data_IF_759363571260
#
_entry.id   IF_759363571260
#
_cell.length_a   1.000
_cell.length_b   1.000
_cell.length_c   1.000
_cell.angle_alpha   90.00
_cell.angle_beta   90.00
_cell.angle_gamma   90.00
#
_symmetry.space_group_name_H-M   'P 1'
#
loop_
_entity.id
_entity.type
_entity.pdbx_description
1 polymer ?
#
# COMPACT_ATOMS: atom_id res chain seq x y z
N UNK A 1 -21.33 5.60 -18.05
CA UNK A 1 -20.27 4.55 -18.73
C UNK A 1 -19.19 3.94 -18.35
N UNK A 2 -18.26 3.63 -17.96
CA UNK A 2 -17.87 2.16 -18.82
C UNK A 2 -17.86 0.74 -18.09
N UNK A 3 -18.10 -0.33 -19.07
CA UNK A 3 -16.96 -0.98 -19.79
C UNK A 3 -16.37 -1.76 -19.45
N UNK A 4 -16.45 -3.29 -19.59
CA UNK A 4 -15.59 -4.22 -19.28
C UNK A 4 -13.70 -3.99 -18.96
N UNK A 5 -13.33 -2.95 -20.08
CA UNK A 5 -12.03 -2.49 -19.75
C UNK A 5 -11.87 -2.05 -18.38
N UNK A 6 -12.49 -1.21 -17.50
CA UNK A 6 -12.27 -0.44 -16.40
C UNK A 6 -12.45 -1.74 -15.24
N UNK A 7 -13.28 -2.81 -15.57
CA UNK A 7 -12.93 -3.84 -14.58
C UNK A 7 -11.64 -4.78 -15.13
N UNK A 8 -11.30 -4.82 -15.95
CA UNK A 8 -10.35 -5.65 -16.13
C UNK A 8 -9.13 -5.05 -15.51
N UNK A 9 -9.01 -3.83 -16.04
CA UNK A 9 -8.16 -3.05 -15.29
C UNK A 9 -7.84 -3.06 -14.29
N UNK A 10 -9.00 -3.01 -13.23
CA UNK A 10 -8.89 -2.61 -11.69
C UNK A 10 -8.41 -3.96 -11.10
N UNK A 11 -9.01 -4.91 -11.74
CA UNK A 11 -8.73 -6.76 -11.23
C UNK A 11 -6.96 -6.50 -11.42
N UNK A 12 -6.25 -6.05 -12.70
CA UNK A 12 -5.05 -6.19 -12.80
C UNK A 12 -4.17 -5.44 -12.15
N UNK A 13 -4.61 -4.11 -11.58
CA UNK A 13 -4.29 -3.25 -10.49
C UNK A 13 -4.51 -3.69 -9.12
N UNK A 14 -5.58 -4.46 -8.66
CA UNK A 14 -5.96 -5.53 -7.33
C UNK A 14 -4.12 -6.58 -7.90
N UNK A 15 -4.11 -7.31 -8.80
CA UNK A 15 -3.16 -8.01 -8.57
C UNK A 15 -1.59 -7.64 -8.43
N UNK A 16 -1.34 -6.67 -9.15
CA UNK A 16 -0.01 -6.20 -9.68
C UNK A 16 0.30 -5.32 -8.33
N UNK A 17 -0.58 -5.04 -7.19
CA UNK A 17 -0.34 -4.63 -5.80
C UNK A 17 -0.65 -5.22 -4.56
N UNK A 18 -0.98 -6.81 -5.10
CA UNK A 18 -1.51 -7.49 -3.55
C UNK A 18 0.02 -8.48 -4.03
N UNK A 19 0.53 -8.65 -5.29
CA UNK A 19 1.50 -9.88 -4.90
C UNK A 19 2.72 -9.42 -6.19
N UNK A 20 3.97 -9.22 -5.69
CA UNK A 20 5.26 -8.99 -5.97
C UNK A 20 5.67 -9.58 -7.41
N UNK A 21 4.93 -11.02 -7.63
CA UNK A 21 5.39 -11.99 -8.40
C UNK A 21 5.18 -11.79 -9.56
N UNK A 22 3.57 -10.69 -9.94
CA UNK A 22 3.01 -10.32 -10.84
C UNK A 22 3.69 -8.96 -11.64
N UNK A 23 4.34 -8.38 -10.40
CA UNK A 23 5.04 -6.94 -10.69
C UNK A 23 6.46 -7.59 -10.97
N UNK A 24 6.67 -7.81 -12.30
CA UNK A 24 8.08 -7.88 -12.72
C UNK A 24 8.66 -6.98 -12.94
N UNK A 25 8.58 -5.76 -12.79
CA UNK A 25 9.76 -4.33 -13.08
C UNK A 25 10.17 -4.35 -11.40
N UNK A 26 9.03 -4.47 -10.51
CA UNK A 26 9.76 -4.28 -9.08
C UNK A 26 10.69 -5.93 -8.82
N UNK A 27 10.61 -7.09 -9.21
CA UNK A 27 11.37 -7.96 -8.75
C UNK A 27 12.47 -7.81 -9.28
N UNK A 28 12.32 -7.22 -10.33
CA UNK A 28 14.04 -7.19 -11.28
C UNK A 28 14.49 -6.10 -10.21
N UNK A 29 14.01 -4.96 -10.21
CA UNK A 29 14.39 -3.03 -9.82
C UNK A 29 14.81 -3.80 -8.15
N UNK A 30 14.13 -4.56 -7.24
CA UNK A 30 14.41 -4.70 -6.30
C UNK A 30 15.31 -5.41 -5.76
N UNK A 31 15.58 -6.67 -6.26
CA UNK A 31 15.88 -8.41 -6.21
C UNK A 31 17.14 -7.97 -5.35
N UNK A 32 18.25 -7.03 -5.28
CA UNK A 32 19.35 -6.82 -4.16
C UNK A 32 18.81 -6.57 -2.88
N UNK A 33 17.48 -5.52 -2.85
CA UNK A 33 16.64 -5.05 -1.42
C UNK A 33 15.94 -6.00 -1.04
N UNK A 34 15.39 -6.65 -1.76
CA UNK A 34 14.71 -7.92 -1.12
C UNK A 34 15.46 -9.50 -0.41
N UNK A 35 16.58 -9.43 -1.41
CA UNK A 35 17.72 -10.35 -0.61
C UNK A 35 18.32 -10.06 0.75
N UNK A 36 18.42 -9.08 0.89
CA UNK A 36 19.08 -7.83 1.96
C UNK A 36 17.94 -7.60 2.81
N UNK A 37 16.61 -7.41 2.57
CA UNK A 37 16.08 -6.41 3.75
C UNK A 37 14.63 -7.65 4.37
N UNK A 38 14.42 -8.39 3.13
CA UNK A 38 13.19 -9.07 2.87
C UNK A 38 12.95 -10.82 2.89
N UNK A 39 14.35 -11.13 3.07
CA UNK A 39 14.62 -12.13 2.71
C UNK A 39 13.97 -13.36 3.62
N UNK A 40 13.08 -12.76 5.29
CA UNK A 40 12.59 -13.57 6.35
C UNK A 40 11.08 -14.27 5.35
N UNK A 41 10.49 -13.13 4.26
CA UNK A 41 9.12 -13.00 4.00
C UNK A 41 9.30 -14.36 2.86
N UNK A 42 10.42 -14.51 2.64
CA UNK A 42 10.84 -15.95 1.11
C UNK A 42 10.49 -17.44 2.40
N UNK A 43 11.43 -17.12 3.35
CA UNK A 43 11.07 -18.67 4.26
C UNK A 43 10.13 -19.21 4.67
N UNK A 44 9.08 -18.25 5.51
CA UNK A 44 7.88 -18.36 6.03
C UNK A 44 6.91 -19.39 5.68
N UNK A 45 7.16 -20.49 5.32
CA UNK A 45 6.54 -21.74 4.47
C UNK A 45 6.81 -22.98 5.12
N UNK A 46 7.38 -23.52 5.99
CA UNK A 46 8.14 -24.45 6.75
C UNK A 46 7.90 -25.15 7.83
N UNK A 47 7.34 -23.97 8.91
CA UNK A 47 6.93 -24.11 10.29
C UNK A 47 5.39 -24.08 10.23
N UNK A 48 4.25 -24.02 9.59
CA UNK A 48 2.61 -24.50 9.76
C UNK A 48 2.26 -26.16 9.67
N UNK A 49 3.38 -27.12 9.42
CA UNK A 49 2.74 -28.12 9.27
C UNK A 49 2.82 -29.22 10.15
N UNK A 50 2.87 -28.86 11.38
CA UNK A 50 2.73 -29.79 12.66
C UNK A 50 1.29 -29.57 13.62
N UNK A 51 0.42 -30.37 13.94
CA UNK A 51 -0.75 -30.21 14.71
C UNK A 51 -1.98 -30.05 14.15
N UNK A 52 -2.97 -30.95 13.74
CA UNK A 52 -2.97 -32.38 14.70
C UNK A 52 -3.62 -33.42 13.57
N UNK A 53 -3.55 -35.04 14.17
CA UNK A 53 -4.14 -35.90 13.94
C UNK A 53 -5.71 -36.05 14.80
N UNK A 54 -6.54 -37.15 14.51
CA UNK A 54 -7.56 -37.56 14.70
C UNK A 54 -8.44 -37.96 14.29
N UNK A 55 -9.35 -38.87 13.98
CA UNK A 55 -10.48 -39.54 13.80
C UNK A 55 -11.68 -38.76 13.55
N UNK A 56 -12.83 -39.26 12.87
CA UNK A 56 -13.59 -40.39 12.80
C UNK A 56 -14.18 -40.76 11.36
N UNK A 57 -14.65 -41.88 11.33
CA UNK A 57 -15.30 -42.36 9.68
C UNK A 57 -16.71 -42.28 9.38
N UNK A 58 -17.36 -42.90 8.18
CA UNK A 58 -18.31 -43.33 7.21
C UNK A 58 -19.46 -42.24 7.60
N UNK A 59 -19.97 -41.44 6.46
CA UNK A 59 -21.23 -42.23 6.04
C UNK A 59 -21.89 -41.45 4.71
N UNK A 60 -22.15 -42.09 3.84
CA UNK A 60 -22.80 -41.40 2.52
C UNK A 60 -24.26 -40.71 2.33
N UNK A 61 -24.31 -40.02 1.16
CA UNK A 61 -25.29 -39.63 0.49
C UNK A 61 -26.36 -38.15 0.88
N UNK A 62 -26.02 -37.23 -0.26
CA UNK A 62 -27.28 -36.21 -1.23
C UNK A 62 -26.60 -35.24 -1.69
N UNK A 63 -26.79 -35.31 -2.84
CA UNK A 63 -27.13 -34.08 -3.91
C UNK A 63 -28.18 -32.82 -3.31
N UNK A 64 -27.55 -32.37 -3.31
CA UNK A 64 -28.92 -30.77 -3.91
C UNK A 64 -27.82 -30.15 -4.72
N UNK A 65 -27.96 -29.38 -5.98
CA UNK A 65 -28.17 -28.64 -6.43
C UNK A 65 -27.16 -26.98 -6.24
N UNK A 66 -26.15 -26.68 -6.40
CA UNK A 66 -25.73 -25.40 -6.64
C UNK A 66 -25.07 -24.88 -7.85
N UNK A 67 -25.99 -23.80 -7.85
CA UNK A 67 -25.82 -23.15 -9.84
C UNK A 67 -24.51 -22.75 -9.96
N UNK A 68 -23.99 -22.95 -11.08
CA UNK A 68 -22.91 -22.64 -11.58
C UNK A 68 -22.52 -21.23 -11.34
N UNK A 69 -21.29 -20.66 -10.84
CA UNK A 69 -20.86 -19.27 -10.58
C UNK A 69 -19.92 -19.48 -11.46
N UNK A 70 -19.50 -18.39 -12.62
CA UNK A 70 -18.08 -18.68 -13.66
C UNK A 70 -17.19 -17.56 -12.76
N UNK A 71 -16.57 -17.79 -11.85
CA UNK A 71 -15.24 -17.50 -11.47
C UNK A 71 -14.83 -17.84 -9.63
N UNK A 72 -14.61 -19.25 -9.64
CA UNK A 72 -13.78 -18.75 -8.53
C UNK A 72 -12.60 -18.62 -7.86
N UNK A 73 -12.32 -17.31 -6.86
CA UNK A 73 -11.14 -17.08 -6.45
C UNK A 73 -10.68 -17.76 -5.34
N UNK A 74 -9.69 -18.81 -5.37
CA UNK A 74 -8.69 -19.48 -4.63
C UNK A 74 -8.64 -19.01 -2.93
N UNK A 75 -9.16 -19.84 -1.83
CA UNK A 75 -8.23 -19.31 -0.50
C UNK A 75 -9.37 -18.58 0.25
N UNK A 76 -10.65 -18.92 0.48
CA UNK A 76 -11.68 -18.86 1.55
C UNK A 76 -11.55 -19.96 1.98
N UNK A 77 -11.34 -19.85 3.98
CA UNK A 77 -11.67 -20.70 4.76
C UNK A 77 -13.19 -20.98 4.97
N UNK A 78 -13.59 -22.34 5.89
CA UNK A 78 -15.24 -22.18 6.29
C UNK A 78 -16.03 -20.89 7.30
N UNK A 79 -14.64 -19.84 7.49
CA UNK A 79 -14.95 -18.99 8.37
C UNK A 79 -15.55 -17.64 7.31
N UNK A 80 -15.19 -17.62 6.38
CA UNK A 80 -14.84 -16.78 5.55
C UNK A 80 -13.46 -15.43 5.40
N UNK A 81 -12.71 -15.73 6.29
CA UNK A 81 -11.27 -15.58 6.22
C UNK A 81 -10.65 -15.95 5.48
N UNK A 82 -9.85 -15.13 4.83
CA UNK A 82 -8.53 -15.67 3.58
C UNK A 82 -7.58 -15.85 4.18
N UNK A 83 -7.26 -17.11 3.95
CA UNK A 83 -5.59 -17.61 4.44
C UNK A 83 -4.56 -16.79 3.40
N UNK A 84 -3.82 -16.07 3.98
CA UNK A 84 -2.90 -14.91 2.94
C UNK A 84 -1.42 -15.78 3.24
N UNK A 85 -1.96 -16.99 1.73
CA UNK A 85 -1.26 -17.37 1.50
C UNK A 85 -0.28 -17.12 0.35
N UNK A 86 -0.05 -15.58 0.14
CA UNK A 86 0.41 -15.12 -1.34
C UNK A 86 1.83 -14.15 -0.56
N UNK A 87 2.91 -15.19 -1.00
CA UNK A 87 4.31 -15.19 -0.58
C UNK A 87 4.31 -13.67 -1.45
N UNK A 88 4.18 -13.52 -2.54
CA UNK A 88 4.64 -12.05 -3.17
C UNK A 88 3.79 -10.94 -2.37
N UNK A 89 2.91 -11.14 -1.23
CA UNK A 89 2.37 -10.52 -0.86
C UNK A 89 3.17 -9.08 0.62
N UNK A 90 3.68 -10.69 0.99
CA UNK A 90 4.88 -10.22 1.93
C UNK A 90 5.81 -9.25 1.61
N UNK A 91 6.35 -10.11 0.30
CA UNK A 91 7.42 -8.89 -0.37
C UNK A 91 7.32 -7.54 -0.63
N UNK A 92 6.02 -7.40 -1.13
CA UNK A 92 5.52 -5.93 -1.49
C UNK A 92 5.50 -5.06 -0.05
N UNK A 93 4.56 -5.80 1.06
CA UNK A 93 4.49 -5.26 2.29
C UNK A 93 5.78 -4.57 2.89
N UNK A 94 6.72 -5.72 3.10
CA UNK A 94 8.52 -5.82 3.70
C UNK A 94 8.85 -4.45 2.90
N UNK A 95 8.75 -4.17 1.34
CA UNK A 95 9.40 -3.17 0.74
C UNK A 95 8.86 -1.91 1.09
N UNK A 96 7.95 -1.98 1.32
CA UNK A 96 6.80 -0.51 1.88
C UNK A 96 7.32 -0.32 3.28
N UNK A 97 7.52 -1.06 4.34
CA UNK A 97 7.77 -1.19 5.48
C UNK A 97 9.18 -0.46 5.29
N UNK A 98 10.23 -1.10 4.56
CA UNK A 98 11.82 -0.66 4.20
C UNK A 98 11.97 1.02 3.73
N UNK A 99 11.12 0.75 2.96
CA UNK A 99 11.11 3.06 2.53
C UNK A 99 10.08 3.48 3.37
N UNK A 100 9.39 3.28 4.08
CA UNK A 100 8.88 3.95 5.30
C UNK A 100 9.82 4.30 6.52
N UNK A 101 10.89 3.27 6.45
CA UNK A 101 11.98 3.40 7.27
C UNK A 101 12.79 4.64 7.02
N UNK A 102 12.99 5.61 7.56
CA UNK A 102 14.14 6.09 7.89
C UNK A 102 15.39 5.92 7.78
N UNK A 103 16.54 5.19 8.53
CA UNK A 103 17.12 4.37 9.16
C UNK A 103 17.85 3.20 7.78
N UNK A 104 17.05 3.03 6.69
CA UNK A 104 17.14 2.08 5.69
C UNK A 104 17.08 3.05 4.34
N UNK A 105 17.95 2.48 3.31
CA UNK A 105 17.86 3.31 1.69
C UNK A 105 18.05 2.35 1.45
N UNK A 106 17.32 2.43 -0.05
CA UNK A 106 16.33 0.76 -0.92
C UNK A 106 17.00 1.66 -1.77
N UNK A 107 17.78 0.70 -3.08
CA UNK A 107 18.33 1.22 -4.19
C UNK A 107 17.33 2.06 -5.30
N UNK A 108 18.16 3.27 -5.70
CA UNK A 108 17.11 3.85 -6.14
C UNK A 108 16.01 3.24 -8.01
N UNK A 109 16.99 2.16 -8.29
CA UNK A 109 15.94 1.20 -9.13
C UNK A 109 14.51 0.60 -8.52
N UNK A 110 14.80 0.31 -7.24
CA UNK A 110 13.70 -0.27 -6.52
C UNK A 110 12.51 0.61 -6.24
N UNK A 111 13.15 2.05 -5.79
CA UNK A 111 12.09 2.89 -5.11
C UNK A 111 11.53 3.52 -5.74
N UNK A 112 11.66 3.70 -6.88
CA UNK A 112 11.20 4.01 -8.17
C UNK A 112 9.70 3.15 -8.23
N UNK A 113 10.22 1.54 -8.34
CA UNK A 113 9.40 0.56 -9.11
C UNK A 113 7.85 0.91 -7.65
N UNK A 114 8.54 0.80 -6.26
CA UNK A 114 8.04 0.74 -5.77
C UNK A 114 7.22 1.76 -5.29
N UNK A 115 7.49 3.35 -5.67
CA UNK A 115 6.51 4.67 -5.39
C UNK A 115 5.41 4.58 -6.52
N UNK A 116 5.48 3.62 -7.49
CA UNK A 116 4.60 3.15 -8.84
C UNK A 116 3.12 2.38 -7.94
N UNK A 117 4.26 1.13 -7.10
CA UNK A 117 3.12 0.40 -6.32
C UNK A 117 2.43 0.77 -5.55
N UNK A 118 2.99 2.13 -4.81
CA UNK A 118 2.34 3.06 -3.42
C UNK A 118 0.75 3.60 -4.11
N UNK A 119 1.65 4.56 -5.26
CA UNK A 119 1.07 5.87 -5.76
C UNK A 119 -0.18 4.84 -6.58
N UNK A 120 -0.33 3.74 -6.87
CA UNK A 120 -1.25 2.93 -7.88
C UNK A 120 -2.21 2.47 -6.47
N UNK A 121 -1.68 2.44 -5.17
CA UNK A 121 -2.73 1.49 -4.25
C UNK A 121 -3.39 2.62 -3.24
N UNK A 122 -3.00 3.95 -3.48
CA UNK A 122 -3.84 5.03 -3.51
C UNK A 122 -5.22 5.70 -4.18
N UNK A 123 -4.98 4.93 -5.29
CA UNK A 123 -6.63 5.42 -5.94
C UNK A 123 -7.55 5.22 -5.64
N UNK A 124 -7.59 4.02 -4.69
CA UNK A 124 -8.80 3.46 -4.61
C UNK A 124 -8.33 2.54 -2.82
N UNK A 125 -8.85 2.59 -1.78
CA UNK A 125 -8.02 1.69 -0.53
C UNK A 125 -8.27 0.17 -0.79
N UNK A 126 -9.09 -0.33 -1.52
CA UNK A 126 -9.04 -1.28 -1.90
C UNK A 126 -8.01 -2.22 -2.88
N UNK A 127 -7.39 -1.35 -3.33
CA UNK A 127 -5.86 -1.26 -4.18
C UNK A 127 -4.87 -1.55 -3.04
N UNK A 128 -4.94 -1.16 -1.86
CA UNK A 128 -4.19 -1.31 -0.95
C UNK A 128 -4.88 -2.54 0.11
N UNK A 129 -4.58 -3.58 -0.53
CA UNK A 129 -5.42 -4.99 0.14
C UNK A 129 -5.08 -5.02 1.42
N UNK A 130 -4.02 -5.09 2.10
CA UNK A 130 -3.72 -5.21 3.25
C UNK A 130 -3.82 -4.26 4.65
N UNK A 131 -4.40 -3.17 4.24
CA UNK A 131 -4.88 -1.54 5.03
C UNK A 131 -6.81 -2.05 4.44
N UNK A 132 -6.89 -2.54 3.65
CA UNK A 132 -8.47 -2.32 3.62
C UNK A 132 -9.08 -3.93 4.50
N UNK A 133 -8.34 -4.95 4.21
CA UNK A 133 -8.80 -6.11 4.85
C UNK A 133 -8.76 -5.71 6.40
N UNK A 134 -7.42 -5.30 7.15
CA UNK A 134 -7.29 -5.18 8.56
C UNK A 134 -8.37 -3.84 9.15
N UNK A 135 -8.22 -2.53 8.12
CA UNK A 135 -9.82 -1.52 8.30
C UNK A 135 -11.13 -1.61 7.70
N UNK A 136 -11.75 -2.90 7.19
CA UNK A 136 -13.06 -2.96 7.50
C UNK A 136 -13.69 -2.89 7.71
N UNK A 137 -13.67 -3.26 9.02
CA UNK A 137 -14.83 -2.96 9.99
C UNK A 137 -15.14 -1.45 10.18
N UNK A 138 -13.63 -0.90 10.45
CA UNK A 138 -13.54 0.63 11.00
C UNK A 138 -14.60 1.69 9.64
N UNK A 139 -14.05 1.35 8.35
CA UNK A 139 -14.69 1.80 6.88
C UNK A 139 -16.09 1.81 7.07
N UNK A 140 -16.62 0.32 7.50
CA UNK A 140 -18.16 0.11 7.01
C UNK A 140 -19.14 0.55 8.72
N UNK A 141 -18.36 1.02 9.63
CA UNK A 141 -19.18 1.23 10.97
C UNK A 141 -19.25 2.74 10.93
N UNK A 142 -20.89 2.73 11.05
CA UNK A 142 -21.72 4.37 11.09
C UNK A 142 -21.31 4.68 10.32
N UNK A 143 -20.62 5.26 8.83
CA UNK A 143 -20.83 5.78 7.77
C UNK A 143 -19.71 6.93 8.15
N UNK A 144 -18.78 6.97 9.14
CA UNK A 144 -18.28 7.99 9.03
C UNK A 144 -16.74 7.95 8.44
N UNK A 145 -17.23 7.71 7.21
CA UNK A 145 -15.89 7.94 6.21
C UNK A 145 -17.31 8.01 4.89
N UNK A 146 -18.43 8.72 4.88
CA UNK A 146 -18.68 8.73 3.79
C UNK A 146 -18.79 10.06 2.85
N UNK A 147 -18.98 9.92 2.14
CA UNK A 147 -18.44 11.01 1.13
C UNK A 147 -16.67 12.10 1.43
N UNK A 148 -16.00 11.37 2.25
CA UNK A 148 -14.48 11.77 2.31
C UNK A 148 -13.47 10.44 1.74
N UNK A 149 -12.55 11.04 1.60
CA UNK A 149 -11.10 10.40 0.82
C UNK A 149 -11.58 8.81 2.21
N UNK A 150 -11.19 7.74 2.30
CA UNK A 150 -11.42 6.65 3.07
C UNK A 150 -9.96 6.34 3.74
N UNK A 151 -8.71 6.80 3.16
CA UNK A 151 -7.43 6.67 3.26
C UNK A 151 -7.46 7.88 4.57
N UNK A 152 -7.80 9.13 3.96
CA UNK A 152 -7.78 10.30 5.19
C UNK A 152 -8.78 10.19 6.72
N UNK A 153 -9.75 9.71 6.33
CA UNK A 153 -10.91 8.94 7.36
C UNK A 153 -10.20 8.32 8.33
N UNK A 154 -9.91 7.41 7.55
CA UNK A 154 -8.34 6.45 8.70
C UNK A 154 -7.29 6.95 9.79
N UNK A 155 -6.74 8.26 8.72
CA UNK A 155 -5.53 9.04 9.45
C UNK A 155 -6.29 10.02 10.42
N UNK A 156 -7.52 10.50 10.59
CA UNK A 156 -8.31 11.17 11.25
C UNK A 156 -9.03 10.15 12.36
N UNK A 157 -9.25 9.29 12.24
CA UNK A 157 -9.50 8.17 13.08
C UNK A 157 -8.29 7.99 13.91
N UNK A 158 -7.26 7.28 13.31
CA UNK A 158 -6.07 7.27 14.11
C UNK A 158 -5.37 7.92 15.08
N UNK A 159 -5.84 9.76 14.39
CA UNK A 159 -4.89 10.62 15.16
C UNK A 159 -6.23 11.24 16.46
N UNK A 160 -7.36 10.51 16.30
CA UNK A 160 -8.49 10.85 17.29
C UNK A 160 -8.81 9.69 18.13
N UNK A 161 -8.07 8.15 18.04
CA UNK A 161 -7.70 7.09 18.69
C UNK A 161 -9.01 6.21 18.65
N UNK A 162 -9.54 6.20 18.02
CA UNK A 162 -10.94 5.73 17.73
C UNK A 162 -11.15 4.63 16.73
N UNK A 163 -9.66 4.42 16.15
CA UNK A 163 -9.71 3.05 15.50
C UNK A 163 -9.25 1.82 16.66
N UNK A 164 -10.49 1.28 16.72
CA UNK A 164 -9.75 -0.13 18.03
C UNK A 164 -9.01 -1.45 17.73
N UNK A 165 -9.47 -1.53 16.19
CA UNK A 165 -8.14 -2.59 15.70
C UNK A 165 -6.74 -2.62 15.67
N UNK A 166 -6.06 -3.44 16.31
CA UNK A 166 -4.63 -2.75 16.33
C UNK A 166 -3.77 -3.41 14.73
N UNK A 167 -3.79 -4.17 14.38
CA UNK A 167 -4.08 -4.41 12.48
C UNK A 167 -4.27 -3.30 12.05
N UNK A 168 -5.26 -2.40 12.04
CA UNK A 168 -5.88 -1.42 11.16
C UNK A 168 -4.59 -0.19 11.74
N UNK A 169 -4.54 -0.03 12.99
CA UNK A 169 -3.63 1.12 13.53
C UNK A 169 -2.46 1.26 12.74
N UNK A 170 -1.81 -0.32 12.52
CA UNK A 170 -0.63 -0.51 12.33
C UNK A 170 -0.70 -0.40 10.81
N UNK A 171 -1.39 -0.75 10.33
CA UNK A 171 -1.20 -0.83 8.66
C UNK A 171 -1.74 0.91 8.49
N UNK A 172 -2.39 1.50 9.43
CA UNK A 172 -2.81 3.26 8.86
C UNK A 172 -1.34 4.00 9.69
N UNK A 173 -0.59 3.55 10.32
CA UNK A 173 0.67 3.68 10.58
C UNK A 173 1.61 3.74 9.66
N UNK A 174 1.70 2.57 8.95
CA UNK A 174 2.18 2.51 7.66
C UNK A 174 2.42 3.35 6.36
N UNK A 175 1.07 3.47 6.12
CA UNK A 175 0.64 4.92 5.07
C UNK A 175 0.97 6.39 5.56
N UNK A 176 0.90 6.61 6.43
CA UNK A 176 1.42 7.87 7.19
C UNK A 176 2.86 8.21 7.27
N UNK A 177 3.48 6.83 7.02
CA UNK A 177 4.73 7.24 7.48
C UNK A 177 5.58 6.86 6.16
N UNK A 178 4.89 5.89 5.35
CA UNK A 178 5.29 5.94 3.66
C UNK A 178 5.02 7.39 2.85
N UNK A 179 3.94 8.24 3.55
CA UNK A 179 3.50 9.19 2.96
C UNK A 179 4.71 10.40 3.28
N UNK A 180 5.36 10.70 4.36
CA UNK A 180 6.83 11.12 5.03
C UNK A 180 7.84 11.07 4.38
N UNK A 181 7.97 9.54 3.54
CA UNK A 181 9.33 9.21 3.05
C UNK A 181 9.53 9.70 1.67
N UNK A 182 8.19 10.53 1.28
CA UNK A 182 8.65 10.78 -0.14
C UNK A 182 7.01 11.74 -0.62
N UNK A 183 7.46 13.34 -0.94
CA UNK A 183 6.08 13.79 -1.47
C UNK A 183 5.59 13.52 -2.54
N UNK A 184 5.66 12.67 -3.30
CA UNK A 184 5.48 11.89 -4.36
C UNK A 184 4.47 11.13 -3.89
N UNK A 185 4.79 10.08 -3.02
CA UNK A 185 3.59 9.36 -2.06
C UNK A 185 2.55 9.75 -1.74
N UNK A 186 2.45 11.35 -1.08
CA UNK A 186 1.51 11.71 -0.38
C UNK A 186 0.41 12.17 -1.47
N UNK A 187 -0.62 11.99 -1.66
CA UNK A 187 -1.34 12.18 -2.98
C UNK A 187 -1.75 13.72 -2.76
N UNK A 188 -2.08 14.35 -1.68
CA UNK A 188 -2.66 15.88 -0.90
C UNK A 188 -1.63 16.64 -1.51
N UNK A 189 -0.61 16.21 -0.79
CA UNK A 189 0.90 17.32 -1.03
C UNK A 189 1.16 16.81 -2.66
N UNK A 190 1.43 16.11 -3.01
CA UNK A 190 1.79 15.83 -4.29
C UNK A 190 1.05 16.62 -5.64
N UNK A 191 -0.24 16.56 -5.33
CA UNK A 191 -0.94 17.24 -6.21
C UNK A 191 -0.59 18.92 -5.62
N UNK A 192 -1.09 19.34 -4.15
CA UNK A 192 -0.84 20.52 -3.85
C UNK A 192 0.48 21.57 -4.33
N UNK A 193 1.47 20.73 -4.54
CA UNK A 193 2.66 21.28 -4.69
C UNK A 193 3.43 20.88 -5.61
N UNK A 194 2.87 20.53 -6.87
CA UNK A 194 3.21 20.03 -7.81
C UNK A 194 4.31 20.86 -8.72
N UNK A 195 3.59 22.12 -8.85
CA UNK A 195 4.39 22.91 -9.58
C UNK A 195 5.83 23.38 -8.64
N UNK A 196 5.52 23.41 -7.77
CA UNK A 196 6.89 23.78 -6.73
C UNK A 196 7.99 22.61 -6.56
N UNK A 197 7.20 21.55 -7.22
CA UNK A 197 8.24 20.09 -6.78
C UNK A 197 9.05 20.52 -8.19
N UNK A 198 8.10 20.13 -9.42
CA UNK A 198 8.66 20.89 -10.51
C UNK A 198 9.99 21.82 -10.98
N UNK A 199 9.37 22.79 -10.23
CA UNK A 199 10.03 24.58 -10.56
C UNK A 199 11.72 24.21 -9.64
N UNK A 200 11.51 23.79 -8.44
CA UNK A 200 12.61 24.12 -7.45
C UNK A 200 12.82 22.54 -6.85
N UNK A 201 12.56 21.24 -7.46
CA UNK A 201 12.92 20.27 -6.71
C UNK A 201 13.67 19.31 -8.19
N UNK A 202 13.72 19.39 -8.99
CA UNK A 202 13.82 19.09 -10.33
C UNK A 202 15.04 18.10 -9.85
N UNK A 203 16.06 18.33 -8.95
CA UNK A 203 17.41 17.98 -8.98
C UNK A 203 17.56 16.77 -7.79
N UNK A 204 16.33 16.73 -7.36
CA UNK A 204 16.26 15.63 -5.86
C UNK A 204 15.96 14.18 -6.51
N UNK A 205 16.67 13.45 -6.68
CA UNK A 205 16.16 11.83 -6.41
C UNK A 205 14.81 11.68 -6.59
N UNK A 206 14.00 10.87 -6.86
CA UNK A 206 12.79 10.09 -6.27
C UNK A 206 13.01 9.27 -5.27
N UNK A 207 12.08 9.07 -4.26
CA UNK A 207 12.32 8.46 -2.86
C UNK A 207 13.50 9.29 -2.06
N UNK A 208 14.06 9.87 -2.19
CA UNK A 208 14.84 11.05 -1.37
C UNK A 208 14.20 12.43 -0.99
N UNK A 209 13.26 12.73 -1.54
CA UNK A 209 12.40 14.09 -1.12
C UNK A 209 11.73 13.88 -0.13
N UNK A 210 12.15 13.92 0.77
CA UNK A 210 11.05 13.93 1.98
C UNK A 210 10.06 15.09 2.17
N UNK A 211 9.13 15.06 2.82
CA UNK A 211 7.97 16.40 3.15
C UNK A 211 8.98 17.88 3.99
N UNK A 212 9.54 17.55 4.40
CA UNK A 212 10.54 18.25 5.37
C UNK A 212 11.68 19.18 4.83
N UNK A 213 11.92 18.22 3.52
CA UNK A 213 13.31 19.07 2.70
C UNK A 213 12.26 19.78 1.66
N UNK A 214 11.39 19.43 0.94
CA UNK A 214 10.48 19.64 0.14
C UNK A 214 9.84 21.12 0.83
N UNK A 215 9.49 21.05 1.67
CA UNK A 215 8.55 22.41 2.29
C UNK A 215 9.77 23.36 2.63
N UNK A 216 11.05 22.93 3.20
CA UNK A 216 12.13 23.76 3.71
C UNK A 216 12.41 24.73 2.01
N UNK A 217 12.73 23.75 1.17
CA UNK A 217 13.39 24.07 -0.20
C UNK A 217 12.32 24.87 -1.05
N UNK A 218 11.04 24.86 -1.46
CA UNK A 218 10.12 25.74 -1.55
C UNK A 218 10.00 27.27 -0.67
N UNK A 219 9.77 27.16 1.05
CA UNK A 219 10.22 27.79 1.21
C UNK A 219 10.99 28.91 1.37
N UNK A 220 12.29 28.64 1.10
CA UNK A 220 13.56 28.97 1.23
C UNK A 220 13.82 29.83 0.03
N UNK A 221 13.19 29.30 -1.35
CA UNK A 221 13.00 30.18 -2.78
C UNK A 221 11.99 30.84 -2.94
N UNK A 222 10.87 30.62 -2.49
CA UNK A 222 9.63 31.60 -2.29
C UNK A 222 10.10 32.91 -1.68
N UNK A 223 10.98 32.94 -0.24
CA UNK A 223 11.35 33.76 0.48
C UNK A 223 12.86 34.94 -0.48
N UNK A 224 13.65 33.97 -1.27
CA UNK A 224 14.62 34.18 -2.25
C UNK A 224 13.85 35.47 -3.24
N UNK A 225 12.60 34.85 -3.88
CA UNK A 225 11.90 35.32 -4.79
C UNK A 225 11.18 36.78 -4.42
N UNK A 226 11.14 36.95 -3.41
CA UNK A 226 10.35 38.01 -2.48
C UNK A 226 11.40 38.99 -2.53
N UNK A 227 12.81 38.33 -2.00
CA UNK A 227 13.90 39.86 -1.10
C UNK A 227 14.64 39.92 -2.70
N UNK A 228 14.45 39.20 -4.08
CA UNK A 228 14.42 39.65 -4.93
C UNK A 228 13.68 40.60 -6.09
N UNK A 229 12.82 40.24 -5.56
CA UNK A 229 11.67 41.37 -6.42
C UNK A 229 11.66 42.71 -5.50
N UNK A 230 11.44 42.74 -4.45
CA UNK A 230 12.14 44.09 -2.96
C UNK A 230 12.95 44.50 -3.44
N UNK A 231 14.09 44.37 -4.01
CA UNK A 231 15.51 44.85 -4.01
C UNK A 231 15.53 45.12 -5.72
N UNK A 232 14.45 45.07 -6.55
CA UNK A 232 14.44 45.66 -8.07
C UNK A 232 13.68 46.41 -8.24
N UNK A 233 12.88 47.11 -6.57
CA UNK A 233 12.47 48.65 -6.83
C UNK A 233 13.24 49.83 -5.78
#
# INVERSE_FOLDING_TARGET
MPNVCRRILYHRLMVLNSDARFNKGLIENCQRDIGKFCQSEIIDQDSDDKDSDEDDGDNDDKDTDKKDDPNPSPNTDENGDVKDREMGGRIIQCLRSKYADTTITLESPCVSELIDVIQTSKLDIKLDIRLYQSCRKSLNINGQCVGMDQEDCLKILYQQGKLEDDDCKEQVKRIIREGQADIHVDRALSFACQADVLKYCNDIPIGKMNKIYAMNYSLNFAFQEVENNYNAY
#
